data_IF_538786203958
#
_entry.id   IF_538786203958
#
_cell.length_a   1.000
_cell.length_b   1.000
_cell.length_c   1.000
_cell.angle_alpha   90.00
_cell.angle_beta   90.00
_cell.angle_gamma   90.00
#
_symmetry.space_group_name_H-M   'P 1'
#
loop_
_entity.id
_entity.type
_entity.pdbx_description
1 polymer ?
#
# COMPACT_ATOMS: atom_id res chain seq x y z
N UNK A 1 4.62 -14.84 8.57
CA UNK A 1 3.45 -14.55 9.84
C UNK A 1 3.17 -13.03 10.22
N UNK A 2 4.11 -12.36 11.07
CA UNK A 2 4.42 -11.61 11.60
C UNK A 2 4.23 -10.37 11.04
N UNK A 3 4.68 -10.30 9.21
CA UNK A 3 4.68 -9.31 8.46
C UNK A 3 3.23 -8.70 7.82
N UNK A 4 2.13 -9.70 8.21
CA UNK A 4 0.81 -9.37 8.01
C UNK A 4 0.39 -8.66 8.82
N UNK A 5 0.78 -8.72 10.08
CA UNK A 5 0.63 -8.18 11.18
C UNK A 5 0.66 -6.34 11.03
N UNK A 6 2.49 -6.18 10.45
CA UNK A 6 2.69 -4.97 10.17
C UNK A 6 1.97 -4.64 9.13
N UNK A 7 1.52 -5.24 8.12
CA UNK A 7 0.81 -4.79 7.44
C UNK A 7 -1.01 -4.27 7.74
N UNK A 8 -1.36 -4.84 8.24
CA UNK A 8 -2.47 -4.71 9.23
C UNK A 8 -2.40 -2.98 9.98
N UNK A 9 -1.64 -3.19 10.96
CA UNK A 9 -1.28 -2.75 11.72
C UNK A 9 -1.14 -1.06 10.39
N UNK A 10 0.15 -1.25 9.43
CA UNK A 10 0.11 -0.21 8.49
C UNK A 10 -1.43 0.41 8.11
N UNK A 11 -2.06 -0.21 7.72
CA UNK A 11 -3.35 -0.04 7.30
C UNK A 11 -4.73 0.98 8.37
N UNK A 12 -4.66 0.22 9.49
CA UNK A 12 -5.01 0.52 10.85
C UNK A 12 -4.11 2.27 11.11
N UNK A 13 -3.44 2.44 11.06
CA UNK A 13 -2.44 3.91 11.33
C UNK A 13 -3.39 4.90 9.82
N UNK A 14 -3.15 4.21 8.69
CA UNK A 14 -3.28 5.29 7.83
C UNK A 14 -4.93 5.39 8.00
N UNK A 15 -5.91 4.29 7.95
CA UNK A 15 -7.17 4.49 8.24
C UNK A 15 -7.86 5.52 9.48
N UNK A 16 -7.24 5.17 10.61
CA UNK A 16 -7.00 6.57 11.64
C UNK A 16 -6.55 8.11 11.01
N UNK A 17 -5.37 8.02 10.43
CA UNK A 17 -5.14 9.15 9.81
C UNK A 17 -5.74 9.57 8.74
N UNK A 18 -6.64 8.86 8.03
CA UNK A 18 -7.29 9.06 6.54
C UNK A 18 -8.82 10.00 7.37
N UNK A 19 -9.08 9.08 9.08
CA UNK A 19 -10.29 9.67 9.73
C UNK A 19 -10.41 10.83 9.89
N UNK A 20 -8.90 11.52 10.00
CA UNK A 20 -8.44 13.02 10.78
C UNK A 20 -8.93 14.10 9.44
N UNK A 21 -8.95 13.84 8.21
CA UNK A 21 -9.13 14.13 7.30
C UNK A 21 -9.86 15.22 7.15
N UNK A 22 -11.03 14.99 7.47
CA UNK A 22 -12.65 15.78 7.56
C UNK A 22 -12.51 16.34 8.15
N UNK A 23 -11.68 16.05 9.68
CA UNK A 23 -12.00 16.84 10.91
C UNK A 23 -10.53 17.98 10.77
N UNK A 24 -9.95 17.97 10.10
CA UNK A 24 -8.67 19.09 9.71
C UNK A 24 -9.43 20.16 9.08
N UNK A 25 -10.91 20.23 8.72
CA UNK A 25 -11.24 21.26 7.92
C UNK A 25 -10.58 22.05 7.15
N UNK A 26 -10.03 20.67 5.78
CA UNK A 26 -8.95 21.70 4.71
C UNK A 26 -7.61 21.82 5.43
N UNK A 27 -6.72 21.48 6.70
CA UNK A 27 -5.95 21.92 7.15
C UNK A 27 -5.90 23.13 8.06
N UNK A 28 -6.95 23.77 8.31
CA UNK A 28 -6.84 24.97 9.20
C UNK A 28 -6.72 24.50 10.31
N UNK A 29 -6.92 23.72 10.63
CA UNK A 29 -6.10 23.33 12.08
C UNK A 29 -4.87 22.35 12.53
N UNK A 30 -3.99 22.86 12.95
CA UNK A 30 -2.36 22.53 12.78
C UNK A 30 -2.59 21.08 13.74
N UNK A 31 -3.28 20.67 14.73
CA UNK A 31 -2.98 19.96 15.53
C UNK A 31 -3.54 19.25 15.20
N UNK A 32 -4.85 18.33 14.03
CA UNK A 32 -5.00 17.17 13.42
C UNK A 32 -4.09 17.08 12.47
N UNK A 33 -3.33 18.12 11.85
CA UNK A 33 -2.54 18.18 10.21
C UNK A 33 -1.49 17.27 10.91
N UNK A 34 -0.97 17.95 12.12
CA UNK A 34 0.53 17.46 12.74
C UNK A 34 0.39 15.69 12.46
N UNK A 35 -1.07 15.25 13.18
CA UNK A 35 -0.99 14.05 13.53
C UNK A 35 -1.26 12.90 12.78
N UNK A 36 -1.92 13.38 11.89
CA UNK A 36 -2.21 12.71 10.32
C UNK A 36 -1.13 12.91 9.43
N UNK A 37 -0.29 13.75 9.15
CA UNK A 37 0.92 13.17 8.78
C UNK A 37 2.06 12.89 9.50
N UNK A 38 1.64 12.52 10.64
CA UNK A 38 2.73 11.65 11.22
C UNK A 38 1.66 10.27 11.43
N UNK A 39 0.56 9.64 11.89
CA UNK A 39 0.36 8.42 11.32
C UNK A 39 0.55 7.44 10.01
N UNK A 40 -0.06 8.93 8.84
CA UNK A 40 0.59 8.51 7.10
C UNK A 40 2.31 7.65 7.84
N UNK A 41 3.44 8.55 8.03
CA UNK A 41 4.78 8.31 8.04
C UNK A 41 5.14 7.06 8.24
N UNK A 42 4.20 6.78 9.63
CA UNK A 42 4.37 5.93 10.44
C UNK A 42 3.85 4.75 9.33
N UNK A 43 2.81 4.61 9.18
CA UNK A 43 1.88 3.54 8.11
C UNK A 43 2.88 3.49 6.66
N UNK A 44 3.82 4.39 6.18
CA UNK A 44 4.97 4.02 5.38
C UNK A 44 5.70 2.98 5.71
N UNK A 45 6.45 3.42 6.86
CA UNK A 45 7.23 3.13 7.28
C UNK A 45 7.14 1.59 7.67
N UNK A 46 5.80 1.12 8.51
CA UNK A 46 5.58 -0.09 7.98
C UNK A 46 5.40 -0.83 7.15
N UNK A 47 4.81 0.02 6.29
CA UNK A 47 4.44 -1.38 4.77
C UNK A 47 5.89 -1.00 4.30
N UNK A 48 7.08 -0.33 4.02
CA UNK A 48 8.14 -0.82 3.39
C UNK A 48 8.68 -1.98 4.23
N UNK A 49 8.42 -2.26 5.48
CA UNK A 49 8.94 -3.75 5.86
C UNK A 49 7.96 -4.74 5.67
N UNK A 50 7.06 -4.91 5.31
CA UNK A 50 5.87 -5.60 4.43
C UNK A 50 6.12 -5.92 3.05
N UNK A 51 6.73 -4.97 2.51
CA UNK A 51 7.52 -4.64 0.74
C UNK A 51 9.03 -5.66 0.72
N UNK A 52 9.44 -5.38 1.83
CA UNK A 52 10.88 -6.25 1.88
C UNK A 52 10.25 -7.92 1.59
N UNK A 53 9.78 -8.32 2.21
CA UNK A 53 9.17 -9.83 2.39
C UNK A 53 8.32 -10.61 1.22
N UNK A 54 7.41 -9.59 1.01
CA UNK A 54 6.42 -10.11 0.13
C UNK A 54 6.14 -9.22 -1.54
N UNK A 55 5.67 -9.97 -2.30
CA UNK A 55 5.71 -9.41 -3.82
C UNK A 55 5.07 -7.91 -3.41
N UNK A 56 5.63 -7.00 -3.89
CA UNK A 56 5.03 -5.48 -4.28
C UNK A 56 3.32 -5.49 -4.69
N UNK A 57 3.00 -6.82 -5.62
CA UNK A 57 1.92 -6.52 -6.01
C UNK A 57 0.83 -6.70 -5.48
N UNK A 58 1.31 -7.74 -3.94
CA UNK A 58 0.17 -8.55 -3.38
C UNK A 58 0.37 -7.04 -2.24
N UNK A 59 1.28 -6.89 -2.00
CA UNK A 59 1.16 -5.57 -0.65
C UNK A 59 0.30 -4.65 -0.93
N UNK A 60 0.77 -4.29 -1.76
CA UNK A 60 -0.11 -2.58 -2.57
C UNK A 60 -1.85 -2.93 -2.98
N UNK A 61 -2.01 -3.83 -3.22
CA UNK A 61 -3.43 -4.79 -3.70
C UNK A 61 -4.11 -5.15 -2.18
N UNK A 62 -3.75 -5.66 -1.45
CA UNK A 62 -4.46 -5.54 -0.03
C UNK A 62 -4.07 -4.33 1.09
N UNK A 63 -3.07 -3.76 0.68
CA UNK A 63 -3.27 -2.55 1.13
C UNK A 63 -3.99 -1.36 1.00
N UNK A 64 -4.34 -1.12 0.01
CA UNK A 64 -5.38 -0.25 -0.92
C UNK A 64 -6.98 -0.90 -0.69
N UNK A 65 -7.14 -2.17 -1.10
CA UNK A 65 -8.02 -2.65 -1.32
C UNK A 65 -8.80 -2.54 0.38
N UNK A 66 -8.28 -3.47 1.32
CA UNK A 66 -8.48 -3.01 3.17
C UNK A 66 -8.99 -1.53 3.40
N UNK A 67 -7.67 -0.78 3.11
CA UNK A 67 -7.79 0.86 3.62
C UNK A 67 -8.95 1.33 2.80
N UNK A 68 -9.58 1.00 1.56
CA UNK A 68 -10.54 1.51 0.93
C UNK A 68 -12.13 1.15 1.64
N UNK A 69 -11.93 -0.06 2.14
CA UNK A 69 -12.65 -0.95 2.38
C UNK A 69 -13.17 -0.38 3.88
N UNK A 70 -12.44 -0.25 4.81
CA UNK A 70 -12.48 0.51 6.42
C UNK A 70 -12.68 1.68 6.19
N UNK A 71 -11.66 2.66 5.67
CA UNK A 71 -12.34 3.91 5.62
C UNK A 71 -13.47 4.41 5.02
N UNK A 72 -14.63 3.36 4.13
CA UNK A 72 -15.70 3.59 3.54
C UNK A 72 -16.32 2.94 4.68
N UNK A 73 -16.42 2.08 5.42
CA UNK A 73 -17.23 1.16 6.48
C UNK A 73 -17.16 2.55 7.60
N UNK A 74 -16.31 3.21 7.67
CA UNK A 74 -15.60 3.88 9.04
C UNK A 74 -16.43 4.97 8.54
N UNK A 75 -16.14 5.15 7.49
CA UNK A 75 -16.66 6.97 6.47
C UNK A 75 -18.60 6.82 7.03
N UNK A 76 -18.93 5.87 6.53
CA UNK A 76 -20.63 5.39 6.68
C UNK A 76 -21.12 5.35 8.23
N UNK A 77 -20.25 4.77 8.99
CA UNK A 77 -20.21 5.34 10.80
C UNK A 77 -20.17 6.30 11.56
N UNK A 78 -19.13 6.89 11.11
CA UNK A 78 -18.78 8.10 11.74
C UNK A 78 -19.29 9.54 11.02
N UNK A 79 -19.36 9.77 9.66
CA UNK A 79 -20.23 10.76 9.07
C UNK A 79 -21.79 10.57 8.56
N UNK A 80 -22.53 9.35 9.02
CA UNK A 80 -23.68 8.99 8.94
C UNK A 80 -23.94 9.23 7.54
N UNK A 81 -23.22 8.95 6.17
CA UNK A 81 -23.45 9.30 5.11
C UNK A 81 -24.32 8.76 4.54
N UNK A 82 -25.40 8.77 3.72
CA UNK A 82 -26.01 7.79 2.95
C UNK A 82 -24.79 6.70 1.90
N UNK A 83 -24.59 5.52 2.22
CA UNK A 83 -24.28 4.61 0.94
C UNK A 83 -24.89 3.60 0.44
N UNK A 84 -25.02 4.71 -0.61
CA UNK A 84 -25.91 4.23 -2.01
C UNK A 84 -25.77 2.85 -2.46
N UNK A 85 -26.57 2.29 -2.81
CA UNK A 85 -26.41 1.26 -3.44
C UNK A 85 -25.34 0.64 -4.50
N UNK A 86 -25.11 1.62 -5.22
CA UNK A 86 -23.68 2.12 -6.14
C UNK A 86 -22.60 1.79 -4.95
N UNK A 87 -22.33 2.26 -4.00
CA UNK A 87 -21.05 2.23 -3.40
C UNK A 87 -20.98 1.27 -2.85
N UNK A 88 -22.28 0.12 -2.45
CA UNK A 88 -21.93 -1.33 -1.86
C UNK A 88 -21.08 -2.08 -2.95
N UNK A 89 -22.25 -1.73 -4.54
CA UNK A 89 -21.40 -2.05 -5.55
C UNK A 89 -20.15 -1.88 -5.62
N UNK A 90 -19.95 -1.00 -5.91
CA UNK A 90 -18.01 -0.69 -5.81
C UNK A 90 -17.27 -1.28 -4.86
N UNK A 91 -17.58 -1.32 -3.56
CA UNK A 91 -16.83 -1.79 -2.67
C UNK A 91 -16.72 -3.32 -2.88
N UNK A 92 -17.68 -3.98 -3.40
CA UNK A 92 -17.81 -5.51 -3.28
C UNK A 92 -16.67 -5.41 -4.73
N UNK A 93 -16.76 -4.96 -5.86
CA UNK A 93 -16.02 -4.97 -6.99
C UNK A 93 -14.20 -4.68 -6.77
N UNK A 94 -13.90 -3.76 -5.20
CA UNK A 94 -12.43 -3.52 -4.98
C UNK A 94 -12.27 -4.84 -4.23
N UNK A 95 -13.24 -5.75 -3.19
CA UNK A 95 -12.60 -6.98 -2.58
C UNK A 95 -12.30 -8.03 -3.46
N UNK A 96 -13.56 -8.28 -4.61
CA UNK A 96 -13.37 -9.38 -5.80
C UNK A 96 -11.54 -8.74 -6.32
N UNK A 97 -11.32 -7.79 -6.77
CA UNK A 97 -10.15 -7.48 -7.34
C UNK A 97 -8.95 -7.61 -6.70
N UNK A 98 -9.40 -7.12 -5.33
CA UNK A 98 -7.73 -7.65 -3.91
C UNK A 98 -7.89 -9.11 -3.96
N UNK A 99 -8.91 -10.03 -4.18
CA UNK A 99 -8.96 -11.25 -3.85
C UNK A 99 -8.39 -11.99 -5.15
N UNK A 100 -8.73 -11.56 -6.52
CA UNK A 100 -8.52 -11.83 -7.65
C UNK A 100 -6.56 -11.56 -7.65
N UNK A 101 -6.39 -10.13 -7.36
CA UNK A 101 -4.59 -9.97 -7.20
C UNK A 101 -4.13 -10.95 -6.11
N UNK A 102 -4.86 -11.16 -5.16
CA UNK A 102 -4.25 -12.30 -4.07
C UNK A 102 -3.94 -13.92 -4.46
N UNK A 103 -4.89 -14.54 -5.21
CA UNK A 103 -5.00 -15.51 -5.76
C UNK A 103 -4.17 -15.72 -7.32
N UNK A 104 -3.90 -14.69 -7.74
CA UNK A 104 -3.33 -14.98 -9.00
C UNK A 104 -1.74 -14.04 -9.31
N UNK A 105 -1.46 -13.59 -7.82
CA UNK A 105 -0.33 -12.88 -7.76
C UNK A 105 1.05 -13.72 -7.89
N UNK A 106 1.93 -13.95 -9.25
CA UNK A 106 3.11 -14.21 -9.13
C UNK A 106 3.86 -14.43 -8.35
N UNK A 107 4.13 -15.64 -7.72
CA UNK A 107 5.42 -15.87 -6.42
C UNK A 107 6.45 -15.35 -7.94
N UNK A 108 7.35 -14.14 -6.78
CA UNK A 108 8.56 -13.64 -7.69
C UNK A 108 9.19 -14.75 -7.55
N UNK A 109 9.94 -15.46 -8.47
CA UNK A 109 10.54 -16.55 -8.47
C UNK A 109 12.34 -15.86 -8.62
N UNK A 110 12.30 -14.62 -8.88
CA UNK A 110 13.53 -13.80 -9.11
C UNK A 110 14.80 -14.37 -7.98
N UNK A 111 14.98 -15.04 -6.80
CA UNK A 111 15.77 -15.90 -6.06
C UNK A 111 16.79 -17.29 -6.78
N UNK A 112 15.69 -17.61 -7.20
CA UNK A 112 15.76 -19.32 -7.61
C UNK A 112 16.16 -19.94 -9.05
N UNK A 113 16.28 -18.49 -9.82
CA UNK A 113 16.81 -18.68 -11.00
C UNK A 113 18.35 -17.67 -11.70
N UNK A 114 19.12 -18.10 -10.54
CA UNK A 114 20.54 -17.84 -11.52
C UNK A 114 21.56 -19.22 -11.55
N UNK A 115 21.49 -19.86 -12.15
CA UNK A 115 21.85 -21.03 -12.35
C UNK A 115 23.47 -20.26 -13.11
N UNK A 116 24.64 -20.13 -12.80
CA UNK A 116 26.13 -19.57 -13.03
C UNK A 116 25.82 -18.57 -13.55
N UNK A 117 26.65 -17.35 -13.00
CA UNK A 117 27.78 -16.45 -13.82
C UNK A 117 29.00 -17.19 -13.54
N UNK A 118 29.77 -17.85 -13.73
CA UNK A 118 31.58 -17.99 -13.73
C UNK A 118 31.69 -17.17 -14.58
N UNK A 119 32.16 -16.04 -15.00
CA UNK A 119 32.74 -14.83 -15.98
C UNK A 119 33.23 -13.29 -15.72
N UNK A 120 34.36 -13.14 -15.70
CA UNK A 120 35.23 -11.89 -15.81
C UNK A 120 33.97 -11.20 -16.74
N UNK A 121 33.33 -10.78 -17.48
CA UNK A 121 33.10 -9.96 -18.62
C UNK A 121 31.75 -8.99 -18.60
N UNK A 122 31.41 -8.33 -17.59
CA UNK A 122 31.12 -7.25 -16.89
C UNK A 122 31.65 -5.69 -16.83
N UNK A 123 32.89 -6.03 -17.94
CA UNK A 123 33.54 -3.99 -17.75
C UNK A 123 33.53 -3.83 -19.04
N UNK A 124 32.28 -3.87 -19.60
CA UNK A 124 32.97 -3.02 -20.76
C UNK A 124 31.10 -2.74 -21.51
N UNK A 125 30.96 -1.06 -20.20
CA UNK A 125 29.77 -0.27 -20.96
C UNK A 125 30.29 0.97 -20.69
N UNK A 126 31.48 1.12 -20.51
CA UNK A 126 32.15 2.58 -19.90
C UNK A 126 33.07 3.62 -21.40
N UNK A 127 32.66 3.25 -22.57
CA UNK A 127 33.06 3.84 -23.42
C UNK A 127 32.15 4.65 -25.09
N UNK A 128 31.19 4.57 -24.05
CA UNK A 128 29.83 5.50 -24.85
C UNK A 128 29.81 6.72 -24.46
N UNK A 129 30.41 7.53 -23.69
CA UNK A 129 30.16 8.71 -23.71
C UNK A 129 31.81 9.06 -24.35
N UNK A 130 31.89 9.36 -24.86
CA UNK A 130 32.81 10.62 -26.31
C UNK A 130 31.80 11.37 -26.54
N UNK A 131 32.50 13.63 -25.93
CA UNK A 131 32.28 14.05 -26.17
C UNK A 131 32.22 14.49 -27.78
N UNK A 132 31.15 15.26 -28.32
CA UNK A 132 31.32 15.46 -30.11
C UNK A 132 31.56 16.90 -29.67
#
# INVERSE_FOLDING_TARGET
MVQYVFLLMAVALEVCGTMLLPVSQNFTRPVPTLTLIGCYAASFYCLTFALNTLPIAIVYATWSGLGIFLITLLGYFVFEQALNWRAIAGLLLIVAGVVLVNSFAPQKQWVAQSPADPGPRALRISTCWGPA
#
